data_IF_701726406557
#
_entry.id   IF_701726406557
#
_cell.length_a   1.000
_cell.length_b   1.000
_cell.length_c   1.000
_cell.angle_alpha   90.00
_cell.angle_beta   90.00
_cell.angle_gamma   90.00
#
_symmetry.space_group_name_H-M   'P 1'
#
loop_
_entity.id
_entity.type
_entity.pdbx_description
1 polymer ?
#
# COMPACT_ATOMS: atom_id res chain seq x y z
N UNK A 1 -43.40 14.53 -7.86
CA UNK A 1 -42.80 14.37 -5.91
C UNK A 1 -41.58 14.22 -6.22
N UNK A 2 -41.38 15.12 -5.53
CA UNK A 2 -39.43 15.21 -4.84
C UNK A 2 -39.14 14.98 -3.78
N UNK A 3 -38.53 13.21 -3.81
CA UNK A 3 -38.07 12.53 -2.58
C UNK A 3 -37.47 13.53 -1.73
N UNK A 4 -37.88 13.76 -0.53
CA UNK A 4 -36.98 14.45 0.43
C UNK A 4 -35.75 14.13 0.53
N UNK A 5 -34.84 14.96 -0.33
CA UNK A 5 -33.14 14.71 -0.02
C UNK A 5 -32.63 14.25 1.57
N UNK A 6 -32.31 12.89 1.62
CA UNK A 6 -32.04 12.41 2.88
C UNK A 6 -31.28 13.56 3.89
N UNK A 7 -31.67 13.37 5.05
CA UNK A 7 -31.28 14.10 6.62
C UNK A 7 -29.77 14.54 6.41
N UNK A 8 -28.99 13.56 5.59
CA UNK A 8 -27.12 13.72 5.48
C UNK A 8 -27.14 14.77 5.22
N UNK A 9 -27.51 15.64 4.56
CA UNK A 9 -27.27 17.07 4.22
C UNK A 9 -26.60 18.34 4.82
N UNK A 10 -27.10 17.98 6.17
CA UNK A 10 -26.93 18.81 7.70
C UNK A 10 -25.67 18.88 8.00
N UNK A 11 -24.76 18.07 7.85
CA UNK A 11 -23.55 18.00 8.80
C UNK A 11 -22.52 18.97 7.76
N UNK A 12 -21.76 19.22 8.58
CA UNK A 12 -20.56 20.64 7.99
C UNK A 12 -19.80 19.87 7.52
N UNK A 13 -18.90 19.80 5.93
CA UNK A 13 -17.68 18.98 5.90
C UNK A 13 -16.87 18.67 6.46
N UNK A 14 -16.21 20.19 7.50
CA UNK A 14 -15.37 19.66 8.30
C UNK A 14 -15.56 18.70 9.27
N UNK A 15 -16.48 18.30 9.64
CA UNK A 15 -16.88 16.89 10.81
C UNK A 15 -16.40 16.32 10.28
N UNK A 16 -17.19 15.95 8.72
CA UNK A 16 -17.02 14.84 8.01
C UNK A 16 -15.47 14.47 8.06
N UNK A 17 -14.51 15.62 7.77
CA UNK A 17 -13.13 14.97 7.18
C UNK A 17 -12.55 15.04 8.40
N UNK A 18 -12.73 15.73 9.55
CA UNK A 18 -12.23 15.41 10.98
C UNK A 18 -12.32 14.09 11.33
N UNK A 19 -13.78 13.39 11.35
CA UNK A 19 -13.81 12.23 11.78
C UNK A 19 -13.30 11.17 11.29
N UNK A 20 -13.64 11.28 9.41
CA UNK A 20 -12.79 10.50 8.86
C UNK A 20 -11.19 10.43 9.01
N UNK A 21 -10.63 11.33 9.20
CA UNK A 21 -9.41 11.80 9.57
C UNK A 21 -8.75 10.79 11.12
N UNK A 22 -9.40 11.00 11.75
CA UNK A 22 -8.99 10.36 12.77
C UNK A 22 -9.59 8.87 12.90
N UNK A 23 -10.41 8.87 12.42
CA UNK A 23 -10.45 7.12 11.92
C UNK A 23 -9.68 6.62 11.37
N UNK A 24 -8.87 6.80 10.37
CA UNK A 24 -8.32 6.77 9.17
C UNK A 24 -7.12 6.61 9.90
N UNK A 25 -6.54 7.80 10.74
CA UNK A 25 -5.09 7.52 11.24
C UNK A 25 -5.28 6.60 12.40
N UNK A 26 -6.48 6.72 13.03
CA UNK A 26 -6.22 5.12 14.46
C UNK A 26 -6.44 3.83 13.93
N UNK A 27 -6.85 3.47 12.35
CA UNK A 27 -7.34 2.08 11.87
C UNK A 27 -5.79 1.96 11.34
N UNK A 28 -5.00 2.62 10.58
CA UNK A 28 -3.28 2.80 10.12
C UNK A 28 -2.56 2.82 11.15
N UNK A 29 -2.46 3.60 12.46
CA UNK A 29 -2.06 3.01 13.51
C UNK A 29 -1.76 1.40 13.79
N UNK A 30 -3.24 0.85 14.29
CA UNK A 30 -2.94 -0.37 14.99
C UNK A 30 -2.73 -1.29 13.96
N UNK A 31 -3.24 -0.81 12.34
CA UNK A 31 -2.51 -2.08 10.82
C UNK A 31 -1.08 -1.51 10.96
N UNK A 32 -0.20 -1.00 11.26
CA UNK A 32 0.81 -0.55 10.93
C UNK A 32 1.89 -1.39 11.20
N UNK A 33 1.97 -2.35 12.23
CA UNK A 33 2.17 -3.51 12.77
C UNK A 33 2.47 -4.41 11.83
N UNK A 34 1.01 -4.59 11.67
CA UNK A 34 0.97 -6.41 10.89
C UNK A 34 1.49 -5.84 9.01
N UNK A 35 0.92 -4.14 8.62
CA UNK A 35 1.69 -4.18 7.17
C UNK A 35 3.00 -4.40 7.24
N UNK A 36 4.18 -3.68 8.18
CA UNK A 36 5.60 -4.12 8.57
C UNK A 36 5.92 -5.02 8.27
N UNK A 37 5.19 -6.15 8.99
CA UNK A 37 5.21 -7.72 8.73
C UNK A 37 4.86 -8.10 7.08
N UNK A 38 3.85 -7.58 6.53
CA UNK A 38 3.19 -8.67 5.47
C UNK A 38 4.35 -7.98 4.26
N UNK A 39 4.77 -6.56 4.25
CA UNK A 39 5.69 -6.19 3.22
C UNK A 39 6.94 -7.02 3.33
N UNK A 40 7.64 -6.77 4.70
CA UNK A 40 9.09 -7.77 4.60
C UNK A 40 9.00 -9.14 4.59
N UNK A 41 7.84 -9.63 4.72
CA UNK A 41 7.55 -11.03 4.32
C UNK A 41 7.42 -11.58 2.84
N UNK A 42 6.82 -10.26 2.46
CA UNK A 42 6.53 -10.28 0.51
C UNK A 42 7.68 -9.92 0.01
N UNK A 43 8.64 -9.14 0.48
CA UNK A 43 10.45 -8.93 0.14
C UNK A 43 11.08 -10.21 -0.18
N UNK A 44 10.97 -10.74 1.10
CA UNK A 44 12.09 -11.76 1.38
C UNK A 44 11.26 -13.22 1.28
N UNK A 45 10.48 -13.24 -0.01
CA UNK A 45 10.00 -14.66 -0.48
C UNK A 45 10.95 -16.15 -0.16
N UNK A 46 12.44 -15.77 0.05
CA UNK A 46 12.98 -17.42 -0.37
C UNK A 46 14.19 -17.06 1.05
N UNK A 47 13.53 -16.50 2.51
CA UNK A 47 14.35 -16.13 3.16
C UNK A 47 13.50 -17.36 4.50
N UNK A 48 14.03 -18.45 4.97
CA UNK A 48 13.29 -19.51 5.76
C UNK A 48 12.81 -18.56 7.03
N UNK A 49 13.66 -17.90 7.47
CA UNK A 49 13.00 -17.00 8.66
C UNK A 49 11.79 -16.00 8.52
N UNK A 50 10.98 -16.22 7.23
CA UNK A 50 9.86 -15.79 7.48
C UNK A 50 8.71 -16.27 6.53
N UNK A 51 8.55 -17.11 6.36
CA UNK A 51 7.89 -18.46 5.75
C UNK A 51 7.07 -18.00 6.66
N UNK A 52 6.84 -17.80 8.30
CA UNK A 52 5.29 -17.72 8.90
C UNK A 52 5.58 -16.56 9.24
N UNK A 53 4.20 -16.14 9.21
CA UNK A 53 3.68 -14.68 9.42
C UNK A 53 3.73 -14.85 10.89
N UNK A 54 3.63 -15.36 11.93
CA UNK A 54 3.70 -15.15 13.19
C UNK A 54 5.54 -15.46 13.61
N UNK A 55 5.99 -16.21 12.64
CA UNK A 55 7.23 -16.79 13.50
C UNK A 55 8.19 -14.97 12.26
N UNK A 56 7.51 -14.33 11.25
CA UNK A 56 8.09 -13.00 10.94
C UNK A 56 7.78 -11.90 11.79
N UNK A 57 7.22 -12.08 12.66
CA UNK A 57 6.29 -11.13 14.03
C UNK A 57 7.44 -11.61 15.40
N UNK A 58 7.57 -12.19 15.20
CA UNK A 58 8.28 -13.15 16.53
C UNK A 58 9.68 -12.59 16.28
N UNK A 59 9.87 -12.83 15.82
CA UNK A 59 11.61 -12.43 14.77
C UNK A 59 12.06 -10.67 14.52
N UNK A 60 10.59 -10.12 14.29
CA UNK A 60 11.19 -8.88 14.02
C UNK A 60 11.32 -8.35 15.16
N UNK A 61 10.26 -8.76 16.43
CA UNK A 61 10.12 -8.36 17.54
C UNK A 61 11.52 -8.11 18.48
N UNK A 62 11.71 -9.77 17.98
CA UNK A 62 13.42 -9.91 19.00
C UNK A 62 14.67 -9.35 18.38
N UNK A 63 14.63 -8.93 17.40
CA UNK A 63 16.12 -8.65 16.36
C UNK A 63 15.31 -7.02 16.21
N UNK A 64 14.56 -6.36 15.70
CA UNK A 64 14.60 -4.78 15.85
C UNK A 64 13.98 -4.33 16.36
N UNK A 65 13.18 -5.06 17.89
CA UNK A 65 12.13 -4.11 18.79
C UNK A 65 11.24 -3.69 18.23
N UNK A 66 10.12 -2.90 18.82
CA UNK A 66 8.84 -2.32 18.52
C UNK A 66 9.00 -0.92 17.65
N UNK A 67 9.52 -0.47 17.89
CA UNK A 67 10.06 1.31 17.24
C UNK A 67 10.51 1.35 15.98
N UNK A 68 11.67 0.56 15.69
CA UNK A 68 12.54 -0.01 14.23
C UNK A 68 12.01 -0.67 14.20
N UNK A 69 11.59 -2.08 14.41
CA UNK A 69 11.27 -2.99 13.60
C UNK A 69 9.70 -3.00 13.16
N UNK A 70 8.54 -3.39 14.09
CA UNK A 70 7.09 -3.22 13.74
C UNK A 70 6.94 -1.72 13.18
N UNK A 71 7.35 -1.06 13.76
CA UNK A 71 6.40 0.46 13.46
C UNK A 71 8.06 1.26 12.87
N UNK A 72 8.52 0.86 11.75
CA UNK A 72 9.10 1.33 10.86
C UNK A 72 8.18 2.03 9.86
N UNK A 73 8.68 3.14 9.32
CA UNK A 73 7.72 4.02 8.42
C UNK A 73 6.16 4.25 8.89
N UNK A 74 5.69 4.47 10.23
CA UNK A 74 4.85 5.18 10.76
C UNK A 74 4.64 6.87 10.41
N UNK A 75 5.92 7.55 10.31
CA UNK A 75 5.83 8.87 10.23
C UNK A 75 5.31 9.37 9.01
N UNK A 76 6.12 8.65 7.84
CA UNK A 76 5.29 9.44 6.44
C UNK A 76 3.98 8.85 6.26
N UNK A 77 3.37 7.37 6.94
CA UNK A 77 2.21 6.79 6.69
C UNK A 77 0.99 7.86 7.51
N UNK A 78 1.63 8.23 8.89
CA UNK A 78 0.51 9.31 9.56
C UNK A 78 0.55 10.88 8.35
N UNK A 79 1.71 11.44 8.41
CA UNK A 79 1.84 12.36 7.38
C UNK A 79 1.16 12.51 6.11
N UNK A 80 0.89 11.28 5.75
CA UNK A 80 0.07 11.11 4.19
C UNK A 80 -1.35 10.28 4.59
N UNK A 81 -1.47 10.22 5.60
CA UNK A 81 -3.23 9.57 5.97
C UNK A 81 -3.95 10.47 6.08
N UNK A 82 -3.61 11.57 7.32
CA UNK A 82 -4.35 12.67 7.59
C UNK A 82 -4.47 13.89 5.89
N UNK A 83 -3.51 13.70 5.44
CA UNK A 83 -4.14 14.96 4.45
C UNK A 83 -5.10 14.00 3.49
N UNK A 84 -4.39 12.79 2.78
CA UNK A 84 -4.98 11.82 1.75
C UNK A 84 -6.78 11.69 2.45
N UNK A 85 -7.12 11.52 3.54
CA UNK A 85 -8.26 11.38 4.10
C UNK A 85 -9.13 12.56 4.22
N UNK A 86 -8.69 13.87 4.09
CA UNK A 86 -9.08 15.04 4.30
C UNK A 86 -9.54 15.35 2.96
N UNK A 87 -8.90 15.33 1.93
CA UNK A 87 -8.95 15.40 0.79
C UNK A 87 -9.75 14.53 -0.23
N UNK A 88 -9.81 13.01 0.36
CA UNK A 88 -10.68 11.80 0.10
C UNK A 88 -12.49 12.53 0.64
N UNK A 89 -12.19 12.67 2.18
CA UNK A 89 -13.91 12.82 2.36
C UNK A 89 -14.31 14.29 2.16
N UNK A 90 -13.62 15.55 1.81
CA UNK A 90 -13.62 16.66 1.11
C UNK A 90 -14.22 16.84 -0.22
N UNK A 91 -13.21 16.11 -1.33
CA UNK A 91 -14.04 15.60 -3.02
C UNK A 91 -14.67 14.79 -2.63
N UNK A 92 -14.95 13.02 -2.03
CA UNK A 92 -16.51 12.98 -1.85
C UNK A 92 -17.79 13.84 -1.08
N UNK A 93 -17.69 14.43 -0.63
CA UNK A 93 -18.92 14.81 0.01
C UNK A 93 -19.03 16.15 -0.93
N UNK A 94 -18.28 16.95 -1.79
CA UNK A 94 -18.50 17.51 -2.33
C UNK A 94 -18.86 17.07 -3.98
N UNK A 95 -18.68 16.19 -4.42
CA UNK A 95 -18.84 15.46 -5.87
C UNK A 95 -20.39 14.86 -5.34
N UNK A 96 -20.43 14.53 -4.29
CA UNK A 96 -21.68 13.38 -4.05
C UNK A 96 -22.94 14.88 -4.35
N UNK A 97 -22.72 15.85 -3.55
CA UNK A 97 -23.84 16.89 -3.40
C UNK A 97 -24.18 16.88 -4.68
N UNK A 98 -23.30 18.05 -5.54
CA UNK A 98 -23.22 18.08 -7.08
C UNK A 98 -24.06 16.90 -8.16
N UNK A 99 -23.74 15.66 -7.92
CA UNK A 99 -24.16 14.69 -8.34
C UNK A 99 -25.42 14.68 -7.97
N UNK A 100 -26.21 14.38 -6.74
CA UNK A 100 -27.33 14.12 -6.27
C UNK A 100 -28.81 15.58 -6.94
N UNK A 101 -27.80 16.94 -7.14
CA UNK A 101 -28.49 17.98 -6.87
C UNK A 101 -29.02 17.81 -8.71
N UNK A 102 -28.08 17.00 -9.47
CA UNK A 102 -28.18 16.78 -11.06
C UNK A 102 -29.39 16.07 -11.30
N UNK A 103 -29.94 15.18 -10.07
CA UNK A 103 -30.67 14.03 -10.09
C UNK A 103 -30.02 12.92 -10.55
N UNK A 104 -29.00 12.55 -10.48
CA UNK A 104 -28.59 11.43 -10.66
C UNK A 104 -28.93 10.30 -9.53
N UNK A 105 -28.84 9.18 -9.81
CA UNK A 105 -29.53 7.84 -8.83
C UNK A 105 -28.28 7.45 -7.63
N UNK A 106 -28.83 7.13 -6.42
CA UNK A 106 -27.54 7.02 -5.36
C UNK A 106 -26.53 6.19 -6.12
N UNK A 107 -26.69 4.96 -6.37
CA UNK A 107 -25.44 4.22 -6.45
C UNK A 107 -24.32 5.06 -7.65
N UNK A 108 -24.77 5.13 -8.58
CA UNK A 108 -23.48 5.25 -9.47
C UNK A 108 -23.14 6.88 -9.12
N UNK A 109 -23.85 7.38 -8.45
CA UNK A 109 -23.64 9.02 -7.42
C UNK A 109 -22.19 8.89 -6.47
N UNK A 110 -22.46 7.74 -5.38
CA UNK A 110 -21.79 7.44 -4.43
C UNK A 110 -20.58 6.34 -4.79
N UNK A 111 -20.42 6.04 -6.00
CA UNK A 111 -19.39 5.28 -7.04
C UNK A 111 -18.75 6.24 -7.29
N UNK A 112 -18.94 7.19 -8.55
CA UNK A 112 -18.20 8.65 -9.03
C UNK A 112 -17.91 9.26 -7.80
N UNK A 113 -18.18 10.00 -6.85
CA UNK A 113 -17.79 10.62 -5.42
C UNK A 113 -16.63 9.81 -5.26
N UNK A 114 -16.83 8.52 -4.81
CA UNK A 114 -15.73 7.65 -3.96
C UNK A 114 -14.33 7.49 -5.25
N UNK A 115 -14.69 6.94 -6.53
CA UNK A 115 -13.85 7.18 -7.59
C UNK A 115 -12.75 8.72 -7.64
N UNK A 116 -14.06 9.62 -7.19
CA UNK A 116 -12.91 11.32 -7.64
C UNK A 116 -12.41 11.17 -6.32
N UNK A 117 -12.69 10.80 -5.10
CA UNK A 117 -11.86 11.46 -3.97
C UNK A 117 -10.55 10.66 -3.73
N UNK A 118 -10.49 9.15 -4.10
CA UNK A 118 -9.54 8.24 -4.49
C UNK A 118 -8.76 9.23 -5.84
N UNK A 119 -9.22 9.60 -6.35
CA UNK A 119 -7.84 10.41 -7.73
C UNK A 119 -7.25 11.38 -7.18
N UNK A 120 -8.01 11.85 -6.05
CA UNK A 120 -7.27 13.49 -5.79
C UNK A 120 -6.79 13.25 -4.44
N UNK A 121 -7.16 12.10 -3.47
CA UNK A 121 -6.29 11.83 -2.37
C UNK A 121 -5.03 10.91 -2.79
N UNK A 122 -4.77 10.50 -3.80
CA UNK A 122 -3.84 9.36 -4.67
C UNK A 122 -2.24 10.43 -4.70
N UNK A 123 -3.04 11.66 -4.70
CA UNK A 123 -1.74 13.21 -5.23
C UNK A 123 -0.74 12.99 -4.01
N UNK A 124 -1.47 12.85 -2.55
CA UNK A 124 -0.89 12.67 -1.35
C UNK A 124 -0.18 11.35 -0.97
N UNK A 125 -1.48 10.59 -1.07
CA UNK A 125 -1.24 9.06 -0.39
C UNK A 125 -0.12 8.38 -1.39
N UNK A 126 0.02 8.55 -2.12
CA UNK A 126 0.82 7.77 -2.84
C UNK A 126 2.65 8.18 -2.27
N UNK A 127 2.75 8.90 -2.89
CA UNK A 127 4.45 9.19 -2.13
C UNK A 127 4.37 9.23 -0.96
N UNK A 128 3.38 9.18 0.32
CA UNK A 128 3.56 8.41 1.67
C UNK A 128 3.84 7.11 1.65
N UNK A 129 3.19 6.66 0.81
CA UNK A 129 3.44 4.86 0.32
C UNK A 129 4.47 4.60 0.31
N UNK A 130 4.99 5.09 -0.65
CA UNK A 130 6.61 5.04 -1.38
C UNK A 130 7.21 5.29 -0.42
N UNK A 131 7.33 6.28 0.81
CA UNK A 131 8.11 6.72 1.56
C UNK A 131 8.24 5.61 3.15
N UNK A 132 6.42 5.25 3.19
CA UNK A 132 6.57 4.33 4.40
C UNK A 132 7.08 2.65 4.06
N UNK A 133 6.42 2.42 2.44
CA UNK A 133 7.26 0.64 1.82
C UNK A 133 8.95 1.04 2.20
N UNK A 134 9.56 2.07 1.53
CA UNK A 134 10.95 2.06 1.69
C UNK A 134 11.24 1.69 3.04
N UNK A 135 10.90 2.50 3.85
CA UNK A 135 11.24 2.36 5.12
C UNK A 135 11.12 0.78 6.01
N UNK A 136 9.69 0.56 6.44
CA UNK A 136 9.12 -0.48 6.10
C UNK A 136 9.83 -1.94 5.87
N UNK A 137 10.59 -1.80 4.52
CA UNK A 137 11.73 -2.83 3.43
C UNK A 137 12.91 -2.33 4.75
N UNK A 138 13.43 -1.48 4.90
CA UNK A 138 14.48 -1.08 5.68
C UNK A 138 14.22 -1.94 6.97
N UNK A 139 15.28 -3.00 6.94
CA UNK A 139 15.57 -3.60 7.93
C UNK A 139 16.59 -3.64 8.77
N UNK A 140 17.73 -4.50 9.67
CA UNK A 140 18.38 -3.97 10.86
C UNK A 140 19.35 -3.34 9.60
N UNK A 141 20.04 -2.36 10.41
CA UNK A 141 21.73 -1.71 10.01
C UNK A 141 22.59 -3.15 9.65
N UNK A 142 22.71 -3.32 8.69
CA UNK A 142 23.84 -4.30 8.01
C UNK A 142 23.51 -5.85 8.09
N UNK A 143 22.10 -5.85 7.62
CA UNK A 143 21.07 -7.04 7.42
C UNK A 143 22.32 -8.23 6.24
N UNK A 144 22.74 -9.28 7.00
CA UNK A 144 23.25 -9.81 5.65
C UNK A 144 22.42 -10.52 4.74
N UNK A 145 21.01 -10.69 5.13
CA UNK A 145 19.97 -11.10 4.09
C UNK A 145 19.46 -10.11 3.29
N UNK A 146 19.86 -8.85 3.58
CA UNK A 146 19.23 -7.72 2.77
C UNK A 146 20.00 -6.33 2.39
N UNK A 147 20.37 -6.35 1.69
CA UNK A 147 21.35 -5.48 1.45
C UNK A 147 20.30 -4.60 0.49
N UNK A 148 19.74 -3.32 1.18
CA UNK A 148 19.11 -2.36 0.72
C UNK A 148 20.35 -1.10 0.77
N UNK A 149 20.30 -0.76 -0.94
CA UNK A 149 21.67 0.13 -0.79
C UNK A 149 21.54 1.37 -0.18
N UNK A 150 20.44 1.89 1.04
CA UNK A 150 19.84 3.08 1.11
C UNK A 150 19.90 2.41 2.15
N UNK A 151 20.06 3.25 3.50
CA UNK A 151 19.94 3.33 5.29
C UNK A 151 19.05 4.65 5.31
N UNK A 152 18.38 4.96 5.35
CA UNK A 152 17.50 5.83 5.74
C UNK A 152 17.73 6.35 7.38
N UNK A 153 18.12 7.65 7.96
CA UNK A 153 18.14 7.76 8.91
C UNK A 153 16.82 8.28 9.35
N UNK A 154 15.79 8.97 8.80
CA UNK A 154 14.69 9.36 9.29
C UNK A 154 13.55 9.71 7.49
N UNK A 155 12.62 9.84 7.76
CA UNK A 155 11.55 9.96 6.80
C UNK A 155 12.14 11.22 5.70
N UNK A 156 12.75 12.39 6.23
CA UNK A 156 13.01 13.26 5.46
C UNK A 156 13.95 13.17 4.88
N UNK A 157 14.89 12.35 5.64
CA UNK A 157 16.58 11.87 5.20
C UNK A 157 16.14 10.65 3.57
N UNK A 158 15.35 9.66 4.17
CA UNK A 158 14.55 9.26 2.71
C UNK A 158 13.93 9.81 1.58
N UNK A 159 13.50 10.66 1.81
CA UNK A 159 12.74 11.79 0.92
C UNK A 159 13.56 12.56 0.10
N UNK A 160 14.54 12.79 0.48
CA UNK A 160 15.75 13.77 -0.08
C UNK A 160 16.34 13.00 -0.77
N UNK A 161 16.93 11.67 -0.36
CA UNK A 161 18.03 10.36 -1.41
C UNK A 161 17.27 10.54 -2.35
N UNK A 162 16.10 9.57 -2.01
CA UNK A 162 15.27 9.29 -3.34
C UNK A 162 14.79 10.49 -4.48
N UNK A 163 14.43 11.56 -4.07
CA UNK A 163 15.02 12.59 -4.93
C UNK A 163 15.81 12.83 -5.68
N UNK A 164 17.07 13.19 -4.48
CA UNK A 164 18.41 12.80 -5.23
C UNK A 164 18.73 11.86 -6.17
N UNK A 165 18.47 10.61 -6.18
CA UNK A 165 19.18 9.66 -6.83
C UNK A 165 18.32 8.85 -7.54
N UNK A 166 16.78 8.87 -7.33
CA UNK A 166 15.89 8.20 -8.29
C UNK A 166 15.09 9.36 -9.31
N UNK A 167 15.13 10.48 -8.85
CA UNK A 167 14.51 11.85 -9.19
C UNK A 167 13.13 11.87 -8.25
N UNK A 168 12.57 12.79 -8.87
CA UNK A 168 10.89 13.43 -7.96
C UNK A 168 10.00 12.52 -8.31
N UNK A 169 9.81 12.00 -9.76
CA UNK A 169 9.30 11.02 -10.21
C UNK A 169 9.32 9.47 -9.48
N UNK A 170 10.64 9.10 -9.18
CA UNK A 170 10.43 7.80 -8.12
C UNK A 170 9.12 7.99 -7.04
N UNK A 171 9.01 8.86 -6.68
CA UNK A 171 7.64 8.81 -5.62
C UNK A 171 6.58 8.89 -5.92
N UNK A 172 6.30 8.31 -7.43
CA UNK A 172 4.59 8.22 -8.35
C UNK A 172 5.07 7.44 -8.81
N UNK A 173 6.42 6.31 -8.31
CA UNK A 173 6.12 4.83 -9.46
C UNK A 173 5.58 4.08 -8.89
N UNK A 174 4.12 3.95 -9.25
CA UNK A 174 3.10 2.65 -8.30
C UNK A 174 1.73 3.62 -8.74
N UNK A 175 1.72 4.83 -9.10
CA UNK A 175 0.28 5.59 -9.20
C UNK A 175 -0.65 5.38 -10.09
N UNK A 176 -0.20 4.63 -10.87
CA UNK A 176 -0.66 4.03 -11.96
C UNK A 176 -1.59 2.27 -11.54
N UNK A 177 -0.47 1.84 -10.87
CA UNK A 177 -0.89 0.22 -10.13
C UNK A 177 -1.83 0.18 -9.02
N UNK A 178 -1.46 1.72 -8.22
CA UNK A 178 -2.77 1.84 -6.88
C UNK A 178 -3.74 1.99 -7.23
N UNK A 179 -4.33 2.94 -8.78
CA UNK A 179 -5.55 3.21 -9.30
C UNK A 179 -5.86 2.01 -9.57
N UNK A 180 -5.53 1.39 -10.60
CA UNK A 180 -5.74 0.14 -11.18
C UNK A 180 -6.46 -0.89 -10.34
N UNK A 181 -5.48 -1.06 -8.83
CA UNK A 181 -6.09 -1.89 -7.96
C UNK A 181 -7.18 -1.12 -7.05
N UNK A 182 -7.12 0.09 -6.86
CA UNK A 182 -8.26 0.38 -5.90
C UNK A 182 -9.19 0.88 -6.62
N UNK A 183 -9.26 1.35 -8.10
CA UNK A 183 -10.84 2.24 -8.48
C UNK A 183 -11.85 0.25 -8.67
N UNK A 184 -11.62 -1.01 -9.04
CA UNK A 184 -12.11 -2.20 -9.58
C UNK A 184 -12.10 -2.68 -7.85
N UNK A 185 -11.36 -2.28 -6.61
CA UNK A 185 -11.70 -2.80 -5.58
C UNK A 185 -13.07 -1.94 -4.99
N UNK A 186 -12.97 -0.87 -5.04
CA UNK A 186 -13.86 0.27 -4.76
C UNK A 186 -15.45 0.28 -5.01
N UNK A 187 -15.31 -0.57 -6.87
CA UNK A 187 -16.35 -0.55 -7.45
C UNK A 187 -17.28 -2.35 -6.71
N UNK A 188 -16.65 -3.14 -6.70
CA UNK A 188 -16.82 -4.33 -6.22
C UNK A 188 -17.50 -4.20 -4.15
N UNK A 189 -16.24 -3.64 -3.95
CA UNK A 189 -16.72 -3.21 -2.08
C UNK A 189 -18.02 -2.84 -2.27
N UNK A 190 -18.27 -1.39 -2.95
CA UNK A 190 -19.88 -1.13 -3.28
C UNK A 190 -21.03 -2.46 -3.09
N UNK A 191 -20.63 -2.84 -4.69
CA UNK A 191 -21.68 -3.95 -5.23
C UNK A 191 -21.98 -4.83 -3.95
N UNK A 192 -20.64 -5.69 -3.02
CA UNK A 192 -21.09 -6.55 -2.32
C UNK A 192 -21.43 -5.74 -1.02
N UNK A 193 -20.91 -4.53 -0.51
CA UNK A 193 -22.27 -3.89 0.61
C UNK A 193 -23.70 -3.66 0.16
N UNK A 194 -23.87 -3.32 -0.70
CA UNK A 194 -25.25 -2.87 -1.26
C UNK A 194 -26.33 -4.17 -1.19
N UNK A 195 -25.56 -5.41 -1.48
CA UNK A 195 -25.98 -6.41 -1.65
C UNK A 195 -26.16 -7.40 0.11
N UNK A 196 -25.17 -6.74 1.17
CA UNK A 196 -25.19 -7.57 2.09
C UNK A 196 -26.07 -6.99 2.98
N UNK A 197 -25.74 -5.40 2.69
CA UNK A 197 -26.76 -4.38 3.15
C UNK A 197 -28.06 -4.98 3.10
N UNK A 198 -28.85 -5.06 1.88
CA UNK A 198 -30.01 -5.48 1.54
C UNK A 198 -30.83 -6.81 2.41
N UNK A 199 -29.43 -8.01 2.65
CA UNK A 199 -30.10 -8.93 3.16
C UNK A 199 -30.12 -8.66 4.66
N UNK A 200 -29.06 -7.77 5.05
CA UNK A 200 -29.13 -7.51 6.10
C UNK A 200 -30.44 -7.02 6.83
N UNK A 201 -30.76 -5.53 6.22
CA UNK A 201 -32.34 -5.01 6.15
C UNK A 201 -33.15 -6.31 6.27
N UNK A 202 -33.69 -6.91 5.35
CA UNK A 202 -34.21 -7.86 5.35
C UNK A 202 -34.14 -9.38 6.61
N UNK A 203 -33.67 -9.34 6.97
CA UNK A 203 -33.05 -9.95 8.07
C UNK A 203 -33.46 -9.45 9.63
N UNK A 204 -33.20 -8.49 9.87
CA UNK A 204 -33.52 -7.06 11.29
C UNK A 204 -35.15 -7.11 11.06
N UNK A 205 -35.59 -7.12 10.22
CA UNK A 205 -37.22 -6.80 9.52
C UNK A 205 -37.09 -4.92 9.75
N UNK A 206 -36.15 -4.21 10.34
CA UNK A 206 -35.98 -2.79 10.86
C UNK A 206 -34.93 -1.89 9.75
N UNK A 207 -35.17 -0.86 9.60
CA UNK A 207 -33.91 -0.32 8.28
C UNK A 207 -33.25 0.07 9.14
N UNK A 208 -33.00 0.30 10.37
CA UNK A 208 -31.90 0.31 11.31
C UNK A 208 -31.30 -1.12 11.60
N UNK A 209 -30.00 -1.86 10.27
CA UNK A 209 -29.45 -3.02 10.85
C UNK A 209 -28.53 -2.94 12.45
N UNK A 210 -28.41 -1.65 12.73
CA UNK A 210 -27.73 -1.69 14.29
C UNK A 210 -26.27 -1.70 14.11
N UNK A 211 -25.31 -0.89 14.37
CA UNK A 211 -23.75 -1.09 14.53
C UNK A 211 -23.34 -2.14 14.41
N UNK A 212 -23.81 -3.73 14.89
CA UNK A 212 -22.54 -4.53 14.92
C UNK A 212 -23.27 -5.47 13.71
N UNK A 213 -24.15 -5.22 12.98
CA UNK A 213 -24.30 -5.85 12.07
C UNK A 213 -23.80 -4.55 10.82
N UNK A 214 -23.96 -3.62 10.80
CA UNK A 214 -23.09 -2.61 10.20
C UNK A 214 -21.61 -2.98 9.62
N UNK A 215 -20.84 -3.10 10.91
CA UNK A 215 -19.71 -3.54 10.81
C UNK A 215 -19.25 -4.91 10.26
N UNK A 216 -20.45 -5.89 10.45
CA UNK A 216 -20.37 -7.24 10.17
C UNK A 216 -20.33 -7.48 8.34
N UNK A 217 -21.60 -6.32 8.02
CA UNK A 217 -22.06 -6.34 6.25
C UNK A 217 -20.34 -5.66 5.86
N UNK A 218 -20.28 -4.91 6.52
CA UNK A 218 -19.04 -3.87 5.86
C UNK A 218 -17.32 -5.08 5.82
N UNK A 219 -17.73 -5.26 6.97
CA UNK A 219 -16.32 -6.35 6.77
C UNK A 219 -16.36 -7.71 5.72
N UNK A 220 -17.29 -8.28 5.92
CA UNK A 220 -17.73 -9.23 4.68
C UNK A 220 -17.65 -8.80 3.50
N UNK A 221 -18.19 -7.79 3.09
CA UNK A 221 -18.25 -6.91 1.92
C UNK A 221 -16.81 -6.86 1.15
N UNK A 222 -15.97 -6.43 2.37
CA UNK A 222 -14.00 -5.98 1.97
C UNK A 222 -13.65 -7.30 1.75
N UNK A 223 -13.90 -8.14 2.72
CA UNK A 223 -13.57 -9.46 2.26
C UNK A 223 -13.76 -10.21 1.19
N UNK A 224 -15.16 -10.34 0.86
CA UNK A 224 -15.38 -10.96 -0.93
C UNK A 224 -14.50 -9.79 -1.58
N UNK A 225 -14.91 -8.15 -1.54
CA UNK A 225 -14.37 -7.75 -2.76
C UNK A 225 -12.79 -8.08 -2.90
N UNK A 226 -12.24 -8.18 -1.69
CA UNK A 226 -10.77 -8.70 -1.79
C UNK A 226 -10.33 -9.99 -2.10
N UNK A 227 -11.57 -10.76 -1.82
CA UNK A 227 -10.97 -12.09 -2.49
C UNK A 227 -11.04 -12.21 -3.91
N UNK A 228 -12.05 -11.49 -4.82
CA UNK A 228 -12.44 -11.57 -6.00
C UNK A 228 -11.23 -10.86 -6.55
N UNK A 229 -10.59 -9.31 -5.84
CA UNK A 229 -9.67 -8.61 -6.54
C UNK A 229 -8.18 -9.02 -6.56
N UNK A 230 -8.04 -9.71 -5.62
CA UNK A 230 -6.54 -10.21 -5.62
C UNK A 230 -6.31 -10.98 -6.82
N UNK A 231 -6.72 -11.78 -7.39
CA UNK A 231 -6.83 -12.10 -8.72
C UNK A 231 -5.51 -10.96 -9.57
N UNK A 232 -6.94 -10.38 -9.92
CA UNK A 232 -6.96 -9.27 -10.89
C UNK A 232 -5.65 -8.24 -10.36
N UNK A 233 -5.40 -7.58 -9.42
CA UNK A 233 -4.49 -7.12 -8.87
C UNK A 233 -2.96 -7.14 -9.37
N UNK A 234 -3.04 -8.74 -8.94
CA UNK A 234 -1.75 -9.56 -10.00
C UNK A 234 -1.82 -9.87 -11.64
N UNK A 235 -2.58 -9.69 -12.19
CA UNK A 235 -2.45 -9.56 -13.21
C UNK A 235 -2.16 -7.74 -13.89
N UNK A 236 -2.91 -6.94 -12.80
CA UNK A 236 -2.47 -5.50 -13.40
C UNK A 236 -0.84 -5.04 -13.33
N UNK A 237 -0.61 -5.14 -11.75
CA UNK A 237 1.10 -5.66 -11.56
C UNK A 237 1.83 -5.91 -12.64
N UNK A 238 1.30 -7.41 -13.15
CA UNK A 238 2.51 -7.60 -13.91
C UNK A 238 2.48 -7.50 -15.37
N UNK A 239 1.21 -6.59 -15.77
CA UNK A 239 1.00 -6.20 -17.05
C UNK A 239 1.93 -4.62 -16.21
N UNK A 240 2.32 -4.20 -15.50
CA UNK A 240 3.00 -3.16 -15.08
C UNK A 240 4.70 -3.22 -15.14
N UNK A 241 4.91 -4.37 -14.92
CA UNK A 241 6.37 -4.85 -14.94
C UNK A 241 6.66 -5.59 -16.49
N UNK A 242 5.79 -5.56 -16.87
CA UNK A 242 6.33 -6.15 -18.27
C UNK A 242 6.44 -4.73 -19.42
N UNK A 243 5.90 -3.73 -18.51
CA UNK A 243 5.93 -2.20 -19.45
C UNK A 243 7.11 -1.54 -19.03
N UNK A 244 8.05 -2.05 -18.13
CA UNK A 244 8.49 -1.19 -17.55
C UNK A 244 10.37 -2.28 -18.39
N UNK A 245 10.64 -2.52 -19.27
CA UNK A 245 11.43 -2.81 -19.74
C UNK A 245 12.43 -2.36 -20.35
N UNK A 246 13.95 -1.36 -19.25
CA UNK A 246 14.06 -0.42 -19.06
C UNK A 246 15.35 -0.51 -20.40
N UNK A 247 15.16 1.08 -21.44
CA UNK A 247 16.14 0.79 -22.10
C UNK A 247 17.43 0.53 -21.62
N UNK A 248 18.12 0.06 -22.31
CA UNK A 248 19.61 -1.10 -21.85
C UNK A 248 20.35 0.20 -21.44
N UNK A 249 21.37 0.62 -21.14
CA UNK A 249 22.13 1.77 -20.44
C UNK A 249 23.09 1.31 -20.86
N UNK A 250 23.66 1.06 -21.78
CA UNK A 250 24.98 1.14 -22.63
C UNK A 250 26.38 0.82 -21.24
N UNK A 251 27.10 -0.01 -21.39
CA UNK A 251 28.17 -0.02 -20.31
C UNK A 251 28.93 1.05 -21.30
N UNK A 252 29.40 2.11 -19.85
CA UNK A 252 30.67 2.91 -20.55
C UNK A 252 31.25 3.06 -18.94
N UNK A 253 31.89 2.17 -18.97
CA UNK A 253 33.33 2.79 -18.02
C UNK A 253 33.24 3.54 -17.06
N UNK A 254 32.84 2.97 -15.16
CA UNK A 254 33.73 3.66 -14.32
C UNK A 254 34.20 2.12 -13.74
N UNK A 255 35.27 1.15 -13.64
CA UNK A 255 35.63 0.41 -13.01
C UNK A 255 36.80 1.36 -12.93
N UNK A 256 37.48 1.78 -11.66
CA UNK A 256 38.64 1.94 -10.90
C UNK A 256 38.58 3.00 -9.95
N UNK A 257 38.43 2.24 -8.40
CA UNK A 257 38.73 2.57 -7.42
C UNK A 257 37.93 1.61 -6.42
N UNK A 258 39.01 1.58 -5.44
CA UNK A 258 38.63 0.89 -4.29
C UNK A 258 39.07 -1.02 -4.78
N UNK A 259 40.26 -0.89 -5.65
CA UNK A 259 41.24 -2.24 -4.91
C UNK A 259 41.95 -2.35 -4.34
N UNK A 260 42.60 -1.83 -2.90
CA UNK A 260 43.89 -1.98 -2.19
C UNK A 260 43.47 -1.87 -0.80
N UNK A 261 44.44 -3.03 -0.27
CA UNK A 261 44.46 -3.69 1.45
C UNK A 261 43.64 -4.54 1.58
N UNK A 262 43.95 -5.73 1.07
CA UNK A 262 44.75 -6.80 2.02
C UNK A 262 45.36 -7.88 1.68
N UNK A 263 46.38 -8.14 1.56
CA UNK A 263 46.97 -9.34 1.15
C UNK A 263 46.96 -10.20 2.39
N UNK A 264 46.80 -11.41 2.59
CA UNK A 264 47.26 -12.45 3.38
C UNK A 264 46.68 -13.89 2.97
N UNK A 265 48.02 -14.96 2.53
CA UNK A 265 48.42 -16.06 1.54
C UNK A 265 47.94 -17.01 2.25
N UNK A 266 46.72 -18.01 1.34
CA UNK A 266 47.55 -19.67 1.15
C UNK A 266 46.49 -20.00 0.06
N UNK A 267 47.73 -21.31 -0.43
CA UNK A 267 47.87 -21.92 -1.86
C UNK A 267 46.86 -23.05 -2.11
N UNK A 268 46.60 -23.33 -3.16
CA UNK A 268 44.67 -23.62 -4.49
C UNK A 268 44.83 -25.21 -3.96
N UNK A 269 43.57 -25.23 -3.90
CA UNK A 269 42.90 -26.54 -4.46
C UNK A 269 41.60 -26.43 -5.69
N UNK A 270 41.50 -26.68 -6.17
CA UNK A 270 41.03 -26.94 -7.54
C UNK A 270 39.21 -27.33 -7.25
N UNK A 271 38.37 -26.39 -8.74
CA UNK A 271 37.08 -26.10 -8.60
C UNK A 271 36.10 -27.00 -8.59
N UNK A 272 34.66 -26.55 -8.58
CA UNK A 272 33.79 -26.84 -9.67
C UNK A 272 32.79 -25.76 -9.33
N UNK A 273 32.44 -25.73 -10.76
CA UNK A 273 31.20 -24.66 -11.25
C UNK A 273 31.28 -23.11 -11.22
N UNK A 274 31.60 -22.29 -11.80
CA UNK A 274 31.36 -21.07 -11.98
C UNK A 274 29.79 -20.78 -12.64
N UNK A 275 28.56 -21.02 -11.90
CA UNK A 275 27.49 -20.11 -12.59
C UNK A 275 27.25 -19.18 -12.72
N UNK A 276 27.27 -18.65 -14.18
CA UNK A 276 27.44 -16.65 -14.88
C UNK A 276 25.98 -15.85 -14.03
N UNK A 277 26.03 -15.45 -12.83
CA UNK A 277 25.57 -14.69 -12.20
C UNK A 277 25.38 -13.09 -12.63
N UNK A 278 24.87 -13.19 -13.55
CA UNK A 278 24.27 -11.64 -14.33
C UNK A 278 22.99 -11.43 -14.03
N UNK A 279 22.37 -10.79 -13.34
CA UNK A 279 21.51 -9.43 -13.18
C UNK A 279 20.26 -10.30 -12.43
N UNK A 280 19.29 -9.93 -11.56
CA UNK A 280 18.02 -9.65 -10.92
C UNK A 280 17.99 -9.29 -9.82
N UNK A 281 18.01 -7.34 -9.67
CA UNK A 281 17.40 -7.39 -8.74
C UNK A 281 15.78 -6.77 -8.92
N UNK A 282 14.63 -7.81 -9.22
CA UNK A 282 13.33 -7.71 -9.33
C UNK A 282 12.38 -8.34 -8.84
N UNK A 283 11.73 -7.89 -8.16
CA UNK A 283 10.29 -8.29 -7.58
C UNK A 283 9.93 -9.47 -7.46
N UNK A 284 10.54 -9.32 -5.70
CA UNK A 284 9.31 -11.28 -5.47
C UNK A 284 8.22 -11.25 -5.75
N UNK A 285 7.58 -11.40 -6.57
CA UNK A 285 6.05 -11.81 -6.28
C UNK A 285 6.02 -12.74 -7.73
N UNK A 286 6.74 -13.95 -7.85
CA UNK A 286 6.73 -14.88 -8.66
C UNK A 286 7.06 -16.33 -8.18
N UNK A 287 6.73 -17.31 -8.12
CA UNK A 287 6.48 -18.46 -7.50
C UNK A 287 6.30 -19.15 -6.58
N UNK A 288 4.54 -19.20 -6.79
CA UNK A 288 4.40 -20.62 -6.23
C UNK A 288 2.95 -20.82 -7.37
N UNK A 289 3.58 -21.85 -8.85
CA UNK A 289 2.26 -22.37 -9.17
C UNK A 289 3.87 -23.53 -10.07
N UNK A 290 4.61 -24.19 -9.14
CA UNK A 290 4.77 -25.87 -9.22
C UNK A 290 5.32 -26.61 -8.13
#
# INVERSE_FOLDING_TARGET
>A
MTSPIPKESQIPLWKVMISGGIGGLTGDFLMHSIDTVKTRQQAAVNVLKYLNMSTAYRTIYHEEGILRGLYSGITPALMGSLPGTVLFFGTYEFSKRRLLDIGCPETPTHLLSGLLGDLFASIIYVPSEVLKTRLQLQGRYMNPYFHSGYNYRSTWDAFRLIRKNEGSKALFHGYKATLSRDLPFSALQFAFYEQFRAWGQRYSGHDNIGIKLDFLTGGMAGAFAGFLTTPLGICSENSVANSETFPNIKNSGVTKKYQHITTINHPPTNPPHSINHTKRCYWALHDLQD
#
